data_IF_122195019832
#
_entry.id   IF_122195019832
#
_cell.length_a   1.000
_cell.length_b   1.000
_cell.length_c   1.000
_cell.angle_alpha   90.00
_cell.angle_beta   90.00
_cell.angle_gamma   90.00
#
_symmetry.space_group_name_H-M   'P 1'
#
loop_
_entity.id
_entity.type
_entity.pdbx_description
1 polymer ?
#
# COMPACT_ATOMS: atom_id res chain seq x y z
N UNK A 1 -17.26 -7.95 15.05
CA UNK A 1 -16.08 -6.86 15.43
C UNK A 1 -15.65 -7.41 16.82
N UNK A 2 -16.16 -8.33 17.89
CA UNK A 2 -15.60 -8.77 19.18
C UNK A 2 -15.15 -10.65 18.89
N UNK A 3 -15.33 -11.14 18.16
CA UNK A 3 -14.71 -11.86 17.66
C UNK A 3 -12.81 -12.03 17.11
N UNK A 4 -13.14 -10.78 15.85
CA UNK A 4 -11.80 -10.44 15.66
C UNK A 4 -11.10 -9.84 16.59
N UNK A 5 -11.26 -9.09 17.53
CA UNK A 5 -10.52 -8.58 18.55
C UNK A 5 -9.78 -9.91 19.70
N UNK A 6 -10.41 -10.60 19.99
CA UNK A 6 -9.87 -12.20 20.63
C UNK A 6 -8.60 -12.40 20.01
N UNK A 7 -9.22 -13.15 18.87
CA UNK A 7 -7.90 -13.22 17.92
C UNK A 7 -6.93 -12.71 17.57
N UNK A 8 -6.76 -11.45 17.59
CA UNK A 8 -6.00 -10.84 17.53
C UNK A 8 -4.64 -10.15 18.73
N UNK A 9 -5.31 -10.18 20.08
CA UNK A 9 -4.59 -10.48 21.13
C UNK A 9 -3.94 -12.06 21.55
N UNK A 10 -4.63 -13.26 21.00
CA UNK A 10 -3.96 -14.44 21.29
C UNK A 10 -2.52 -14.42 20.29
N UNK A 11 -3.24 -14.21 18.79
CA UNK A 11 -2.15 -13.92 18.01
C UNK A 11 -1.11 -13.07 18.68
N UNK A 12 -1.17 -12.31 18.89
CA UNK A 12 -0.13 -10.76 19.72
C UNK A 12 0.48 -11.72 20.70
N UNK A 13 -0.26 -12.52 21.28
CA UNK A 13 0.40 -13.49 22.85
C UNK A 13 1.35 -14.42 22.16
N UNK A 14 0.94 -15.41 21.06
CA UNK A 14 2.15 -16.38 20.49
C UNK A 14 2.92 -15.73 19.64
N UNK A 15 2.98 -14.37 19.19
CA UNK A 15 4.26 -13.85 18.44
C UNK A 15 4.93 -13.48 19.58
N UNK A 16 4.56 -13.19 21.06
CA UNK A 16 5.73 -12.44 21.61
C UNK A 16 6.02 -13.68 22.66
N UNK A 17 5.35 -14.95 22.60
CA UNK A 17 5.81 -16.33 22.91
C UNK A 17 7.21 -16.62 21.95
N UNK A 18 6.72 -16.55 20.70
CA UNK A 18 7.66 -16.79 19.79
C UNK A 18 9.16 -16.07 19.41
N UNK A 19 8.99 -14.87 19.60
CA UNK A 19 10.30 -14.17 20.23
C UNK A 19 10.94 -14.26 21.33
N UNK A 20 10.36 -14.94 22.13
CA UNK A 20 11.21 -14.67 23.24
C UNK A 20 11.97 -16.47 23.64
N UNK A 21 11.47 -17.23 22.62
CA UNK A 21 11.93 -18.63 22.05
C UNK A 21 12.87 -18.25 21.16
N UNK A 22 12.91 -17.38 20.25
CA UNK A 22 13.97 -17.30 19.30
C UNK A 22 15.00 -16.48 19.30
N UNK A 23 14.66 -15.64 20.38
CA UNK A 23 15.99 -14.50 21.33
C UNK A 23 16.81 -15.86 21.82
N UNK A 24 16.34 -16.78 22.90
CA UNK A 24 16.51 -17.54 24.08
C UNK A 24 17.68 -18.58 23.13
N UNK A 25 17.41 -19.15 22.16
CA UNK A 25 17.77 -20.34 21.48
C UNK A 25 18.76 -19.18 19.82
N UNK A 26 19.09 -17.91 19.87
CA UNK A 26 19.21 -16.72 19.01
C UNK A 26 19.09 -17.39 17.52
N UNK A 27 17.66 -17.79 17.44
CA UNK A 27 16.77 -18.53 15.96
C UNK A 27 16.94 -17.28 15.23
N UNK A 28 17.67 -17.07 13.74
CA UNK A 28 17.18 -15.59 13.47
C UNK A 28 16.55 -15.41 12.59
N UNK A 29 16.88 -16.58 12.18
CA UNK A 29 15.60 -17.38 10.93
C UNK A 29 14.26 -17.06 11.81
N UNK A 30 13.75 -17.62 12.42
CA UNK A 30 12.73 -17.37 13.21
C UNK A 30 12.57 -16.20 13.69
N UNK A 31 13.58 -14.84 14.12
CA UNK A 31 12.95 -13.95 14.81
C UNK A 31 13.11 -13.08 13.59
N UNK A 32 13.47 -12.73 12.61
CA UNK A 32 13.02 -12.28 11.47
C UNK A 32 11.43 -12.52 10.80
N UNK A 33 10.65 -13.14 11.07
CA UNK A 33 9.59 -13.78 11.32
C UNK A 33 8.75 -12.93 11.98
N UNK A 34 9.11 -13.26 12.99
CA UNK A 34 8.83 -12.85 14.49
C UNK A 34 8.50 -11.36 14.91
N UNK A 35 9.44 -10.99 13.99
CA UNK A 35 9.65 -9.13 14.26
C UNK A 35 8.67 -8.60 12.77
N UNK A 36 8.96 -9.25 11.70
CA UNK A 36 7.92 -9.02 10.96
C UNK A 36 6.33 -8.72 11.22
N UNK A 37 6.26 -9.93 11.75
CA UNK A 37 4.43 -9.63 12.43
C UNK A 37 4.37 -9.16 13.57
N UNK A 38 5.30 -8.60 14.40
CA UNK A 38 5.18 -7.71 15.11
C UNK A 38 5.05 -6.67 14.86
N UNK A 39 5.59 -6.20 13.96
CA UNK A 39 5.94 -4.39 13.21
C UNK A 39 4.35 -4.56 12.51
N UNK A 40 3.94 -5.19 11.64
CA UNK A 40 2.59 -5.26 11.22
C UNK A 40 1.58 -5.41 11.97
N UNK A 41 1.29 -5.97 13.02
CA UNK A 41 0.94 -5.74 13.94
C UNK A 41 0.80 -4.35 15.06
N UNK A 42 1.38 -3.41 15.00
CA UNK A 42 2.45 -2.19 15.96
C UNK A 42 1.21 -1.42 14.35
N UNK A 43 1.59 -1.47 12.91
CA UNK A 43 1.43 -0.68 12.34
C UNK A 43 -0.07 -0.96 12.02
N UNK A 44 -0.91 -1.81 11.86
CA UNK A 44 -2.21 -2.04 11.85
C UNK A 44 -3.45 -2.10 12.21
N UNK A 45 -2.93 -2.20 13.69
CA UNK A 45 -3.51 -2.64 14.81
C UNK A 45 -3.63 -1.64 16.01
N UNK A 46 -2.08 -1.37 16.38
CA UNK A 46 -1.53 -0.21 17.26
C UNK A 46 -2.05 1.34 16.69
N UNK A 47 -1.56 1.12 15.33
CA UNK A 47 -1.21 2.54 14.84
C UNK A 47 0.22 3.21 14.90
N UNK A 48 0.50 1.96 15.89
CA UNK A 48 2.19 2.78 16.31
C UNK A 48 3.21 2.66 15.33
N UNK A 49 3.37 3.42 14.23
CA UNK A 49 4.59 3.82 13.48
C UNK A 49 5.92 3.47 14.06
N UNK A 50 6.22 4.26 14.77
CA UNK A 50 7.56 4.13 15.71
C UNK A 50 7.64 2.38 16.00
N UNK A 51 7.16 2.40 16.62
CA UNK A 51 6.48 0.77 17.14
C UNK A 51 7.16 -0.34 16.15
N UNK A 52 6.09 0.08 15.28
CA UNK A 52 6.44 -0.75 13.33
C UNK A 52 7.66 -0.72 13.32
N UNK A 53 8.24 0.43 12.93
CA UNK A 53 9.66 0.77 12.32
C UNK A 53 10.64 -0.22 13.42
N UNK A 54 10.45 -0.19 14.63
CA UNK A 54 11.77 -0.65 15.41
C UNK A 54 12.08 -1.78 15.31
N UNK A 55 10.22 -3.04 15.25
CA UNK A 55 10.53 -4.36 15.00
C UNK A 55 10.35 -4.70 13.22
N UNK A 56 10.53 -3.91 12.36
CA UNK A 56 10.73 -4.03 11.26
C UNK A 56 12.54 -4.00 10.80
N UNK A 57 13.04 -2.54 11.59
CA UNK A 57 14.89 -2.53 11.43
C UNK A 57 15.20 -4.20 12.56
N UNK A 58 14.73 -4.35 13.26
CA UNK A 58 15.26 -6.01 14.58
C UNK A 58 15.16 -7.03 13.15
N UNK A 59 14.01 -7.06 12.62
CA UNK A 59 13.92 -8.36 11.52
C UNK A 59 14.65 -7.77 10.56
N UNK A 60 14.93 -6.82 9.39
CA UNK A 60 16.03 -6.55 9.06
C UNK A 60 17.50 -7.19 9.41
N UNK A 61 17.84 -7.19 10.66
CA UNK A 61 18.94 -7.28 11.29
C UNK A 61 19.52 -8.85 11.21
N UNK A 62 18.29 -9.31 11.65
CA UNK A 62 18.20 -10.77 12.29
C UNK A 62 18.03 -11.47 10.53
N UNK A 63 17.59 -10.77 9.40
CA UNK A 63 17.46 -11.40 7.97
C UNK A 63 18.78 -11.48 7.55
N UNK A 64 19.45 -9.94 7.99
CA UNK A 64 21.01 -10.05 7.33
C UNK A 64 22.14 -11.61 7.67
N UNK A 65 21.63 -11.53 9.16
CA UNK A 65 22.51 -12.45 9.91
C UNK A 65 22.23 -13.90 8.95
N UNK A 66 20.45 -13.91 8.63
CA UNK A 66 20.65 -15.44 8.36
C UNK A 66 20.23 -15.79 7.20
N UNK A 67 20.83 -14.78 6.36
CA UNK A 67 20.36 -14.84 4.78
C UNK A 67 19.68 -14.96 4.10
N UNK A 68 18.29 -14.71 4.84
CA UNK A 68 17.04 -14.83 4.41
C UNK A 68 16.35 -13.42 3.40
N UNK A 69 16.85 -13.42 2.29
CA UNK A 69 17.17 -12.40 1.39
C UNK A 69 15.60 -12.03 1.04
N UNK A 70 14.89 -12.85 0.42
CA UNK A 70 13.30 -12.46 0.70
C UNK A 70 12.42 -11.99 1.70
N UNK A 71 12.86 -12.15 3.03
CA UNK A 71 12.15 -11.58 3.94
C UNK A 71 12.68 -10.37 4.16
N UNK A 72 13.92 -10.22 3.88
CA UNK A 72 14.99 -9.00 4.16
C UNK A 72 14.50 -8.10 2.99
N UNK A 73 13.86 -8.29 2.02
CA UNK A 73 13.16 -7.62 1.02
C UNK A 73 11.40 -6.82 1.26
N UNK A 74 11.08 -8.03 2.25
CA UNK A 74 9.90 -7.57 2.68
C UNK A 74 9.41 -7.28 3.55
N UNK A 75 10.64 -7.16 4.83
CA UNK A 75 11.32 -5.65 5.56
C UNK A 75 11.40 -4.74 5.39
N UNK A 76 12.03 -4.10 3.63
CA UNK A 76 12.39 -3.12 3.25
C UNK A 76 11.45 -2.72 2.84
N UNK A 77 10.23 -3.48 2.16
CA UNK A 77 9.33 -3.06 1.99
C UNK A 77 8.46 -2.19 2.82
N UNK A 78 8.09 -2.76 3.90
CA UNK A 78 7.38 -2.82 5.15
C UNK A 78 7.43 -1.29 5.38
N UNK A 79 9.05 -0.94 5.79
CA UNK A 79 9.84 -0.06 6.42
C UNK A 79 9.44 0.78 4.99
N UNK A 80 9.32 1.22 3.92
CA UNK A 80 9.27 1.92 2.93
C UNK A 80 7.81 2.50 3.22
N UNK A 81 6.66 1.36 3.42
CA UNK A 81 5.25 1.56 3.70
C UNK A 81 5.24 2.25 4.66
N UNK A 82 5.74 1.66 6.06
CA UNK A 82 5.57 2.97 6.73
C UNK A 82 5.75 4.71 7.06
N UNK A 83 6.99 4.84 5.71
CA UNK A 83 7.50 5.87 5.76
C UNK A 83 6.71 6.62 4.92
N UNK A 84 5.63 5.77 3.68
CA UNK A 84 4.64 6.74 3.01
C UNK A 84 3.71 6.96 3.87
N UNK A 85 3.20 5.79 5.27
CA UNK A 85 2.00 6.44 6.06
C UNK A 85 2.30 7.81 7.16
N UNK A 86 3.04 8.11 6.87
CA UNK A 86 3.97 8.89 7.23
C UNK A 86 4.46 10.48 6.84
N UNK A 87 3.97 10.36 5.48
CA UNK A 87 4.06 11.39 4.03
C UNK A 87 5.96 11.41 4.09
N UNK A 88 6.76 10.50 4.58
CA UNK A 88 7.81 11.14 4.71
C UNK A 88 8.76 10.52 3.20
N UNK A 89 9.36 10.84 3.05
CA UNK A 89 10.23 10.52 1.54
C UNK A 89 11.46 9.89 1.84
N UNK A 90 11.66 9.49 2.79
CA UNK A 90 13.04 8.88 3.85
C UNK A 90 13.22 7.40 3.41
N UNK A 91 11.90 7.01 3.19
CA UNK A 91 11.71 5.68 3.14
C UNK A 91 12.03 5.63 1.64
N UNK A 92 12.58 6.35 0.21
CA UNK A 92 12.89 5.83 -0.44
C UNK A 92 14.08 5.05 -0.52
N UNK A 93 15.06 5.16 0.41
CA UNK A 93 16.14 4.12 0.25
C UNK A 93 16.04 3.06 0.39
N UNK A 94 15.14 2.83 1.28
CA UNK A 94 14.48 1.20 1.35
C UNK A 94 13.53 0.56 0.72
N UNK A 95 12.76 1.54 -0.40
CA UNK A 95 12.22 1.21 -1.65
C UNK A 95 13.46 0.51 -3.03
N UNK A 96 14.25 1.53 -3.26
CA UNK A 96 15.51 1.53 -3.79
C UNK A 96 16.49 0.04 -3.38
N UNK A 97 16.61 -0.08 -2.31
CA UNK A 97 17.40 -0.93 -2.09
C UNK A 97 16.52 -2.72 -1.95
N UNK A 98 15.01 -2.22 -1.89
CA UNK A 98 14.12 -3.69 -2.19
C UNK A 98 14.50 -3.88 -3.65
N UNK A 99 14.39 -2.64 -4.57
CA UNK A 99 14.10 -3.37 -6.33
C UNK A 99 15.14 -3.54 -6.36
N UNK A 100 16.89 -2.98 -6.13
CA UNK A 100 18.01 -3.59 -6.60
C UNK A 100 18.21 -4.59 -6.47
N UNK A 101 18.16 -5.29 -4.93
CA UNK A 101 18.06 -6.67 -4.99
C UNK A 101 16.98 -7.53 -5.98
N UNK A 102 16.28 -6.84 -5.86
CA UNK A 102 14.91 -7.64 -7.40
C UNK A 102 15.94 -7.93 -8.46
N UNK A 103 16.18 -6.69 -9.31
CA UNK A 103 17.18 -6.93 -9.78
C UNK A 103 18.24 -7.85 -10.56
N UNK A 104 19.25 -7.70 -9.08
CA UNK A 104 20.32 -8.65 -8.92
C UNK A 104 19.93 -10.06 -8.64
N UNK A 105 18.56 -10.51 -8.01
CA UNK A 105 18.39 -12.25 -7.91
C UNK A 105 17.63 -12.09 -9.24
N UNK A 106 16.84 -11.40 -9.83
CA UNK A 106 16.23 -11.96 -11.05
C UNK A 106 14.38 -12.36 -10.29
N UNK A 107 14.15 -11.42 -9.25
CA UNK A 107 12.87 -12.33 -8.50
C UNK A 107 12.28 -11.10 -8.54
N UNK A 108 10.92 -11.61 -9.30
CA UNK A 108 10.10 -10.72 -9.68
C UNK A 108 9.03 -10.15 -8.66
N UNK A 109 8.82 -10.55 -7.89
CA UNK A 109 8.13 -10.39 -6.81
C UNK A 109 8.97 -9.19 -6.17
N UNK A 110 10.33 -8.98 -5.81
CA UNK A 110 10.79 -8.31 -5.58
C UNK A 110 11.17 -7.07 -6.43
N UNK A 111 10.88 -6.84 -7.60
CA UNK A 111 11.26 -5.65 -8.54
C UNK A 111 10.25 -5.40 -8.97
N UNK A 112 8.88 -5.88 -8.46
CA UNK A 112 6.98 -5.62 -8.45
C UNK A 112 7.02 -4.60 -6.96
N UNK A 113 7.61 -5.52 -5.86
CA UNK A 113 7.28 -5.11 -4.74
C UNK A 113 8.40 -3.44 -4.67
N UNK A 114 9.43 -3.45 -5.23
CA UNK A 114 10.82 -2.49 -5.06
C UNK A 114 10.50 -1.36 -5.74
N UNK A 115 9.79 -1.74 -6.87
CA UNK A 115 9.48 -0.59 -8.25
C UNK A 115 8.24 0.17 -7.73
N UNK A 116 7.05 -0.40 -7.42
CA UNK A 116 6.22 0.02 -6.71
C UNK A 116 6.18 0.85 -5.76
N UNK A 117 6.92 0.45 -4.63
CA UNK A 117 7.19 2.00 -3.45
C UNK A 117 8.24 2.93 -3.95
N UNK A 118 9.23 2.39 -4.58
CA UNK A 118 9.82 3.38 -5.20
C UNK A 118 9.19 4.57 -6.20
N UNK A 119 8.31 4.29 -7.34
CA UNK A 119 7.30 4.89 -7.61
C UNK A 119 6.58 5.96 -6.61
N UNK A 120 6.09 5.32 -5.92
CA UNK A 120 5.11 5.65 -4.70
C UNK A 120 6.06 7.02 -3.98
N UNK A 121 7.50 6.60 -3.44
CA UNK A 121 8.28 7.67 -3.19
C UNK A 121 8.70 8.88 -3.83
N UNK A 122 8.64 8.62 -5.13
CA UNK A 122 8.77 10.01 -5.95
C UNK A 122 7.67 10.46 -6.30
N UNK A 123 6.29 9.72 -6.44
CA UNK A 123 5.12 10.54 -6.61
C UNK A 123 5.09 11.73 -5.33
N UNK A 124 5.67 11.37 -3.80
CA UNK A 124 5.07 11.96 -2.73
C UNK A 124 6.50 13.53 -2.68
N UNK A 125 7.06 12.75 -3.55
CA UNK A 125 8.14 13.89 -4.40
C UNK A 125 7.89 14.70 -5.22
N UNK A 126 6.89 15.21 -5.27
CA UNK A 126 6.21 15.23 -6.77
C UNK A 126 6.95 15.23 -8.19
N UNK A 127 8.18 14.41 -8.15
CA UNK A 127 8.69 14.18 -9.27
C UNK A 127 8.20 12.44 -9.84
N UNK A 128 7.06 13.00 -10.36
CA UNK A 128 5.81 12.00 -11.41
C UNK A 128 6.12 11.71 -12.78
N UNK A 129 7.31 12.14 -13.12
CA UNK A 129 7.76 11.57 -14.28
C UNK A 129 8.88 10.08 -14.03
N UNK A 130 10.16 10.80 -13.14
CA UNK A 130 10.46 9.17 -12.63
C UNK A 130 9.57 8.48 -11.61
N UNK A 131 8.51 8.88 -11.12
CA UNK A 131 7.18 8.01 -10.69
C UNK A 131 6.94 6.79 -11.63
N UNK A 132 6.47 7.94 -13.23
CA UNK A 132 6.23 7.05 -13.90
C UNK A 132 6.54 6.09 -14.49
N UNK A 133 8.20 6.02 -14.26
CA UNK A 133 8.87 5.23 -14.98
C UNK A 133 8.83 3.72 -14.16
N UNK A 134 8.67 4.26 -12.87
CA UNK A 134 9.14 2.86 -12.07
C UNK A 134 7.35 2.31 -11.77
N UNK A 135 6.34 2.94 -11.56
CA UNK A 135 5.28 2.13 -11.99
C UNK A 135 5.09 1.55 -12.97
N UNK A 136 5.57 2.27 -14.15
CA UNK A 136 5.91 1.14 -15.51
C UNK A 136 6.49 -0.17 -15.15
N UNK A 137 7.24 -0.01 -14.56
CA UNK A 137 8.25 -1.28 -14.26
C UNK A 137 7.30 -2.28 -12.96
N UNK A 138 6.53 -1.55 -12.69
CA UNK A 138 5.53 -2.55 -11.59
C UNK A 138 4.36 -3.21 -12.34
N UNK A 139 3.70 -2.37 -13.09
CA UNK A 139 2.72 -2.97 -13.90
C UNK A 139 3.20 -3.75 -14.27
N UNK A 140 4.21 -3.61 -15.50
CA UNK A 140 4.62 -4.65 -16.24
C UNK A 140 5.22 -5.97 -15.62
N UNK A 141 5.82 -5.87 -14.28
CA UNK A 141 6.43 -7.20 -13.95
C UNK A 141 5.00 -8.20 -13.04
N UNK A 142 4.21 -7.09 -12.40
CA UNK A 142 2.69 -7.84 -11.86
C UNK A 142 1.99 -8.20 -12.87
N UNK A 143 1.75 -7.79 -14.06
CA UNK A 143 1.33 -8.61 -15.15
C UNK A 143 1.65 -9.75 -15.71
N UNK A 144 2.87 -9.60 -15.68
CA UNK A 144 4.01 -11.26 -16.45
C UNK A 144 3.80 -11.64 -15.54
N UNK A 145 3.78 -11.55 -14.13
CA UNK A 145 3.59 -13.18 -13.10
C UNK A 145 2.11 -13.46 -12.55
N UNK A 146 1.68 -12.51 -13.05
CA UNK A 146 0.07 -12.64 -12.45
C UNK A 146 -0.10 -12.46 -11.10
N UNK A 147 0.56 -11.37 -10.47
CA UNK A 147 0.37 -11.04 -9.02
C UNK A 147 -0.97 -10.70 -8.58
N UNK A 148 -1.40 -11.22 -7.32
CA UNK A 148 -2.65 -11.27 -6.86
C UNK A 148 -3.30 -9.62 -6.62
N UNK A 149 -2.33 -9.09 -6.05
CA UNK A 149 -2.84 -7.56 -5.43
C UNK A 149 -2.61 -6.43 -6.29
N UNK A 150 -3.59 -6.28 -7.51
CA UNK A 150 -2.92 -5.52 -8.61
C UNK A 150 -3.32 -3.99 -8.32
N UNK A 151 -4.62 -4.08 -7.82
CA UNK A 151 -5.14 -2.81 -7.11
C UNK A 151 -4.67 -1.64 -6.76
N UNK A 152 -3.23 -2.11 -6.01
CA UNK A 152 -2.72 -0.67 -5.65
C UNK A 152 -1.88 0.20 -6.78
N UNK A 153 -0.79 -0.95 -7.58
CA UNK A 153 0.01 -0.44 -8.33
C UNK A 153 -1.26 0.39 -9.68
N UNK A 154 -2.83 -0.09 -9.90
CA UNK A 154 -3.31 0.51 -11.16
C UNK A 154 -3.99 2.08 -9.92
N UNK A 155 -4.20 1.54 -8.82
CA UNK A 155 -4.80 3.09 -8.20
C UNK A 155 -3.06 4.57 -8.57
N UNK A 156 -2.34 3.64 -7.76
CA UNK A 156 -0.79 4.78 -7.86
C UNK A 156 -0.65 5.03 -9.50
N UNK A 157 -0.89 4.61 -10.47
CA UNK A 157 -0.38 4.87 -11.74
C UNK A 157 -1.60 5.69 -12.41
N UNK A 158 -3.03 5.15 -12.03
CA UNK A 158 -4.50 6.81 -12.16
C UNK A 158 -3.69 7.83 -11.43
N UNK A 159 -2.83 7.91 -10.10
CA UNK A 159 -2.89 9.16 -9.44
C UNK A 159 -1.46 9.57 -10.49
N UNK A 160 -1.02 9.15 -10.70
CA UNK A 160 0.62 9.63 -11.20
C UNK A 160 0.68 9.94 -12.83
N UNK A 161 -0.62 9.41 -13.74
CA UNK A 161 -1.19 10.09 -14.73
C UNK A 161 -1.77 11.32 -15.16
N UNK A 162 -2.82 11.40 -13.99
CA UNK A 162 -3.53 12.52 -13.37
C UNK A 162 -2.17 13.96 -13.05
N UNK A 163 -2.10 13.51 -11.99
CA UNK A 163 -0.58 14.74 -11.69
C UNK A 163 0.34 14.93 -13.09
N UNK A 164 0.03 14.50 -14.05
CA UNK A 164 1.24 14.42 -15.37
C UNK A 164 0.30 15.28 -16.67
N UNK A 165 -1.46 15.49 -16.34
CA UNK A 165 -2.52 16.20 -17.05
C UNK A 165 -2.71 15.08 -17.89
N UNK A 166 -2.33 13.44 -17.66
CA UNK A 166 -3.14 12.70 -19.00
C UNK A 166 -4.14 12.07 -18.15
N UNK A 167 -5.72 12.72 -17.68
CA UNK A 167 -6.43 12.57 -17.43
C UNK A 167 -7.44 10.96 -18.15
N UNK A 168 -7.01 11.21 -19.04
CA UNK A 168 -7.75 9.96 -19.98
C UNK A 168 -7.09 8.73 -19.97
N UNK A 169 -6.03 8.69 -19.62
CA UNK A 169 -5.01 7.41 -19.07
C UNK A 169 -5.29 6.96 -17.87
N UNK A 170 -5.58 8.03 -16.73
CA UNK A 170 -5.80 7.95 -15.51
C UNK A 170 -7.28 7.48 -14.94
N UNK A 171 -7.78 8.26 -15.95
CA UNK A 171 -9.56 7.46 -15.98
C UNK A 171 -9.57 5.77 -16.00
N UNK A 172 -8.56 5.18 -16.51
CA UNK A 172 -7.93 3.99 -17.69
C UNK A 172 -8.02 2.86 -16.41
N UNK A 173 -7.11 2.96 -15.35
CA UNK A 173 -6.53 2.86 -14.42
C UNK A 173 -7.10 2.84 -13.03
N UNK A 174 -7.71 3.72 -13.03
CA UNK A 174 -8.63 3.82 -11.82
C UNK A 174 -10.04 2.96 -12.25
N UNK A 175 -10.27 2.90 -13.56
CA UNK A 175 -10.93 1.70 -13.76
C UNK A 175 -10.69 0.25 -13.57
N UNK A 176 -9.32 -0.06 -14.01
CA UNK A 176 -8.81 -1.44 -13.89
C UNK A 176 -8.54 -1.97 -11.78
N UNK A 177 -8.19 -0.76 -11.55
CA UNK A 177 -8.11 -0.97 -9.68
C UNK A 177 -9.97 -0.91 -9.81
N UNK A 178 -10.74 -0.78 -10.01
CA UNK A 178 -12.19 -0.47 -9.64
C UNK A 178 -13.03 -1.78 -10.17
N UNK A 179 -12.30 -2.95 -11.48
CA UNK A 179 -12.88 -3.55 -11.64
C UNK A 179 -12.20 -5.00 -10.56
N UNK A 180 -11.50 -4.63 -9.63
CA UNK A 180 -10.86 -5.31 -8.82
C UNK A 180 -11.45 -5.22 -7.55
N UNK A 181 -12.96 -4.60 -7.22
CA UNK A 181 -13.34 -4.19 -5.65
C UNK A 181 -13.78 -5.49 -5.12
N UNK A 182 -13.67 -6.79 -5.62
CA UNK A 182 -13.89 -8.18 -4.72
C UNK A 182 -12.77 -8.75 -4.14
N UNK A 183 -11.61 -8.28 -5.15
CA UNK A 183 -10.40 -8.80 -4.80
C UNK A 183 -9.50 -8.13 -4.48
N UNK A 184 -9.00 -6.90 -4.40
CA UNK A 184 -8.32 -5.62 -4.62
C UNK A 184 -8.12 -5.57 -3.18
N UNK A 185 -6.79 -4.88 -2.99
CA UNK A 185 -7.18 -3.79 -1.78
C UNK A 185 -7.86 -2.82 -1.53
N UNK A 186 -9.03 -2.67 -0.45
CA UNK A 186 -9.73 -2.18 -0.54
C UNK A 186 -9.45 -0.03 -0.10
N UNK A 187 -8.23 -0.45 0.42
CA UNK A 187 -7.94 1.19 0.41
C UNK A 187 -7.74 1.39 -1.01
N UNK A 188 -6.88 0.81 -1.78
CA UNK A 188 -6.42 1.38 -3.31
C UNK A 188 -7.76 1.53 -3.76
N UNK A 189 -8.72 0.55 -3.70
CA UNK A 189 -10.22 0.26 -4.56
C UNK A 189 -11.07 1.58 -4.15
N UNK A 190 -11.40 2.19 -2.83
CA UNK A 190 -11.79 3.24 -2.46
C UNK A 190 -10.75 4.54 -2.76
N UNK A 191 -9.90 4.70 -2.71
CA UNK A 191 -9.12 6.10 -3.25
C UNK A 191 -9.14 5.96 -4.98
N UNK A 192 -9.36 4.88 -5.49
CA UNK A 192 -9.90 5.08 -7.23
C UNK A 192 -11.36 6.27 -7.28
N UNK A 193 -12.16 5.67 -6.14
CA UNK A 193 -13.61 6.17 -6.56
C UNK A 193 -12.69 7.45 -5.38
N UNK A 194 -12.40 8.01 -5.39
CA UNK A 194 -12.17 9.58 -5.08
C UNK A 194 -11.09 10.37 -6.28
N UNK A 195 -9.88 9.29 -7.10
CA UNK A 195 -9.55 10.13 -7.31
C UNK A 195 -9.99 10.32 -9.11
N UNK A 196 -11.46 9.10 -9.46
CA UNK A 196 -11.52 9.32 -10.86
C UNK A 196 -12.81 10.31 -10.15
N UNK A 197 -13.27 10.45 -9.39
CA UNK A 197 -14.16 11.28 -9.37
C UNK A 197 -13.64 12.81 -9.17
N UNK A 198 -12.60 13.34 -8.58
CA UNK A 198 -11.79 14.50 -8.80
C UNK A 198 -11.41 14.45 -9.88
N UNK A 199 -11.02 14.06 -11.29
CA UNK A 199 -10.98 13.92 -11.97
C UNK A 199 -12.10 14.78 -13.21
N UNK A 200 -13.57 14.07 -12.66
CA UNK A 200 -14.62 14.15 -13.34
C UNK A 200 -15.56 15.27 -12.84
N UNK A 201 -14.92 15.98 -11.24
CA UNK A 201 -15.05 17.51 -11.07
C UNK A 201 -14.33 18.89 -11.57
N UNK A 202 -12.86 17.99 -11.97
CA UNK A 202 -12.15 18.77 -12.63
C UNK A 202 -12.61 19.44 -13.64
N UNK A 203 -13.43 18.36 -14.57
CA UNK A 203 -13.55 18.42 -15.97
C UNK A 203 -15.03 18.95 -15.92
N UNK A 204 -15.57 19.68 -14.73
CA UNK A 204 -16.98 19.70 -14.42
C UNK A 204 -18.20 18.72 -14.94
N UNK A 205 -18.27 17.36 -15.00
CA UNK A 205 -18.64 16.52 -15.19
C UNK A 205 -19.53 15.81 -13.52
N UNK A 206 -20.07 16.99 -12.91
CA UNK A 206 -20.85 16.58 -11.45
C UNK A 206 -21.64 15.34 -11.09
N UNK A 207 -22.29 15.62 -11.95
CA UNK A 207 -23.34 14.12 -12.39
C UNK A 207 -22.63 13.25 -12.09
N UNK A 208 -21.76 12.37 -12.78
CA UNK A 208 -21.02 11.52 -13.10
C UNK A 208 -19.83 11.58 -12.36
N UNK A 209 -19.22 12.42 -11.71
CA UNK A 209 -18.63 12.55 -10.33
C UNK A 209 -18.76 11.90 -8.94
N UNK A 210 -20.77 12.32 -8.97
CA UNK A 210 -22.05 12.03 -7.91
C UNK A 210 -22.32 10.44 -8.06
N UNK A 211 -22.39 10.07 -8.76
CA UNK A 211 -22.69 8.93 -9.04
C UNK A 211 -21.73 7.33 -9.01
N UNK A 212 -19.89 8.44 -9.02
CA UNK A 212 -18.91 7.61 -8.90
C UNK A 212 -18.86 7.30 -7.16
N UNK A 213 -19.01 8.34 -6.90
CA UNK A 213 -18.76 8.81 -5.05
C UNK A 213 -20.12 8.00 -4.66
N UNK A 214 -20.94 7.69 -5.08
CA UNK A 214 -22.15 6.91 -4.28
C UNK A 214 -21.74 5.50 -4.79
N UNK A 215 -21.22 4.49 -5.45
CA UNK A 215 -21.07 3.78 -5.56
C UNK A 215 -19.89 3.05 -4.44
N UNK A 216 -18.87 4.22 -4.44
CA UNK A 216 -18.26 4.12 -3.28
C UNK A 216 -18.36 4.19 -1.88
N UNK A 217 -19.20 5.11 -1.78
CA UNK A 217 -20.34 5.10 -0.51
C UNK A 217 -21.11 3.61 -0.08
N UNK A 218 -21.78 3.02 -1.26
CA UNK A 218 -22.42 1.94 -0.94
C UNK A 218 -21.12 0.94 -0.65
N UNK A 219 -20.39 0.51 -1.53
CA UNK A 219 -19.14 -0.62 -1.53
C UNK A 219 -18.31 -0.64 0.11
N UNK A 220 -17.86 0.91 0.38
CA UNK A 220 -17.98 1.25 2.09
C UNK A 220 -18.80 0.56 3.28
N UNK A 221 -20.31 0.68 3.08
CA UNK A 221 -20.95 0.35 3.85
C UNK A 221 -21.07 -1.62 3.42
N UNK A 222 -20.72 -2.19 2.68
CA UNK A 222 -20.92 -3.53 2.56
C UNK A 222 -19.36 -3.86 3.38
N UNK A 223 -18.56 -3.13 2.91
CA UNK A 223 -17.04 -3.35 3.92
C UNK A 223 -17.09 -3.27 4.70
N UNK A 224 -17.95 -2.52 5.87
CA UNK A 224 -17.84 -1.61 7.15
C UNK A 224 -16.99 -0.95 7.53
N UNK A 225 -16.46 -0.09 6.26
CA UNK A 225 -15.38 1.14 6.27
C UNK A 225 -15.22 2.12 6.47
N UNK A 226 -15.91 2.89 8.04
CA UNK A 226 -16.18 3.64 8.40
C UNK A 226 -15.16 5.14 7.77
N UNK A 227 -13.89 5.28 7.76
CA UNK A 227 -13.13 5.51 7.50
C UNK A 227 -12.73 6.50 6.04
N UNK A 228 -13.02 5.12 5.36
CA UNK A 228 -13.35 6.43 3.82
C UNK A 228 -14.61 6.45 3.48
N UNK A 229 -15.84 6.02 3.86
CA UNK A 229 -16.84 6.74 3.86
C UNK A 229 -16.74 8.34 4.00
N UNK A 230 -15.99 8.60 5.40
CA UNK A 230 -15.95 9.47 5.38
C UNK A 230 -15.67 10.90 4.21
N UNK A 231 -14.31 10.13 4.08
CA UNK A 231 -13.75 11.20 2.99
C UNK A 231 -14.44 10.98 1.57
N UNK A 232 -15.49 10.08 1.09
CA UNK A 232 -16.36 10.00 0.01
C UNK A 232 -17.85 10.86 0.32
N UNK A 233 -17.92 11.14 1.65
CA UNK A 233 -19.07 11.83 1.90
C UNK A 233 -18.51 13.45 1.40
N UNK A 234 -17.42 13.78 2.21
CA UNK A 234 -16.82 15.16 2.05
C UNK A 234 -16.42 15.22 0.32
N UNK A 235 -16.00 14.18 -0.01
CA UNK A 235 -16.00 14.62 -1.74
C UNK A 235 -17.35 14.99 -2.47
N UNK A 236 -18.54 14.04 -2.00
CA UNK A 236 -19.57 14.43 -2.36
C UNK A 236 -20.43 16.03 -2.17
N UNK A 237 -20.61 16.10 -0.66
CA UNK A 237 -20.63 17.76 -0.70
C UNK A 237 -19.52 18.71 -1.08
N UNK A 238 -18.67 18.49 -1.69
CA UNK A 238 -17.94 19.26 -2.05
C UNK A 238 -17.84 19.23 -3.85
N UNK A 239 -18.89 18.25 -4.20
CA UNK A 239 -19.46 18.24 -5.61
C UNK A 239 -20.67 18.73 -5.79
N UNK A 240 -21.49 18.78 -4.88
CA UNK A 240 -22.64 19.59 -4.34
C UNK A 240 -22.77 21.18 -4.98
N UNK A 241 -21.48 21.72 -3.35
CA UNK A 241 -21.21 23.03 -3.78
C UNK A 241 -20.52 23.66 -5.03
N UNK A 242 -19.84 22.80 -5.67
CA UNK A 242 -18.96 23.28 -6.77
C UNK A 242 -20.23 23.31 -8.09
N UNK A 243 -21.61 22.75 -7.69
CA UNK A 243 -22.24 22.24 -8.80
C UNK A 243 -23.31 23.34 -8.87
N UNK A 244 -23.14 24.04 -7.53
CA UNK A 244 -24.62 25.05 -7.85
C UNK A 244 -26.40 24.61 -7.08
#
# INVERSE_FOLDING_TARGET
ANMMKGNEKEAYSHIGQARLIGESNKNDSALCSVYNGLGLYASNVQKDYYRSLTYFFKGVEAARRCHYDRLYSILLSNIAGIYYLKNDSTGLKYALECYELGLERKDPYLIYSGSSNTAFMFYLKSDYNTALKYIQEAEFTMVQNDFYDQSNVYNLYGYILHKLNKDDEALGFFRKALDLKEQGNISSVMNSYLGYAEILMEHHQYDRAVRMLKAGIELSYQQSNAIYRSDLLQAISQCYEEYG
#
